data_IF_378222788181
#
_entry.id   IF_378222788181
#
_cell.length_a   1.000
_cell.length_b   1.000
_cell.length_c   1.000
_cell.angle_alpha   90.00
_cell.angle_beta   90.00
_cell.angle_gamma   90.00
#
_symmetry.space_group_name_H-M   'P 1'
#
loop_
_entity.id
_entity.type
_entity.pdbx_description
1 polymer ?
#
# COMPACT_ATOMS: atom_id res chain seq x y z
N UNK A 1 -6.41 -9.69 10.45
CA UNK A 1 -7.69 -9.59 10.04
C UNK A 1 -8.09 -8.59 9.06
N UNK A 2 -8.40 -8.67 7.86
CA UNK A 2 -9.32 -7.86 6.40
C UNK A 2 -10.19 -7.63 6.62
N UNK A 3 -11.38 -6.80 6.58
CA UNK A 3 -12.67 -6.60 6.82
C UNK A 3 -13.16 -5.66 5.42
N UNK A 4 -13.54 -6.48 4.58
CA UNK A 4 -13.61 -6.16 2.91
C UNK A 4 -14.61 -5.57 2.69
N UNK A 5 -15.60 -5.69 3.65
CA UNK A 5 -17.32 -4.94 3.90
C UNK A 5 -17.59 -4.15 4.94
N UNK A 6 -16.39 -3.86 5.88
CA UNK A 6 -16.80 -2.97 6.92
C UNK A 6 -15.78 -1.68 6.96
N UNK A 7 -14.70 -1.69 6.37
CA UNK A 7 -13.72 -0.57 6.77
C UNK A 7 -13.77 0.27 5.44
N UNK A 8 -13.62 1.54 5.59
CA UNK A 8 -13.65 2.44 4.96
C UNK A 8 -12.52 3.75 5.09
N UNK A 9 -11.76 3.73 4.32
CA UNK A 9 -10.54 4.30 4.25
C UNK A 9 -11.15 5.99 3.81
N UNK A 10 -10.16 7.41 4.31
CA UNK A 10 -10.26 8.33 4.18
C UNK A 10 -10.54 8.94 3.11
N UNK A 11 -9.42 8.32 2.13
CA UNK A 11 -9.07 8.86 0.28
C UNK A 11 -9.65 8.13 -0.30
N UNK A 12 -11.29 8.52 -0.20
CA UNK A 12 -12.09 7.62 -1.67
C UNK A 12 -11.93 7.89 -2.83
N UNK A 13 -12.09 7.24 -4.17
CA UNK A 13 -11.50 7.35 -5.42
C UNK A 13 -10.41 8.47 -6.04
N UNK A 14 -8.97 8.23 -4.86
CA UNK A 14 -8.34 9.11 -4.77
C UNK A 14 -7.07 8.23 -5.90
N UNK A 15 -6.06 9.00 -6.79
CA UNK A 15 -5.03 8.71 -7.11
C UNK A 15 -3.87 8.68 -6.35
N UNK A 16 -3.03 7.89 -6.55
CA UNK A 16 -1.68 7.55 -5.64
C UNK A 16 -0.71 7.71 -6.45
N UNK A 17 0.20 7.93 -6.16
CA UNK A 17 1.50 7.05 -6.96
C UNK A 17 2.36 5.94 -5.73
N UNK A 18 2.46 4.98 -6.36
CA UNK A 18 2.59 3.74 -5.02
C UNK A 18 3.89 3.31 -5.60
N UNK A 19 4.84 3.35 -4.80
CA UNK A 19 6.13 2.55 -5.04
C UNK A 19 6.93 1.51 -4.16
N UNK A 20 6.73 0.00 -4.42
CA UNK A 20 7.10 -0.99 -3.44
C UNK A 20 8.38 -1.28 -3.42
N UNK A 21 9.63 -1.26 -2.67
CA UNK A 21 10.18 -2.02 -3.28
C UNK A 21 11.14 -3.11 -2.50
N UNK A 22 12.01 -3.86 -2.80
CA UNK A 22 12.39 -4.94 -1.72
C UNK A 22 13.34 -4.46 -1.01
N UNK A 23 14.07 -4.89 -0.36
CA UNK A 23 15.24 -5.49 1.14
C UNK A 23 16.57 -4.82 0.17
N UNK A 24 16.20 -5.11 -1.16
CA UNK A 24 17.95 -5.08 -1.79
C UNK A 24 17.72 -3.41 -2.45
N UNK A 25 16.26 -2.57 -2.46
CA UNK A 25 16.45 -1.71 -3.26
C UNK A 25 15.65 -1.40 -4.51
N UNK A 26 15.41 -2.73 -5.41
CA UNK A 26 14.95 -3.06 -6.78
C UNK A 26 13.42 -2.46 -6.12
N UNK A 27 12.64 -1.95 -7.56
CA UNK A 27 11.42 -1.63 -7.39
C UNK A 27 10.62 -2.44 -7.88
N UNK A 28 9.64 -3.19 -7.00
CA UNK A 28 9.09 -4.33 -7.63
C UNK A 28 7.98 -3.75 -8.13
N UNK A 29 7.27 -2.84 -7.27
CA UNK A 29 6.10 -1.96 -8.18
C UNK A 29 6.53 -0.33 -8.32
N UNK A 30 5.52 -0.11 -9.23
CA UNK A 30 6.18 1.55 -9.34
C UNK A 30 4.96 2.51 -10.31
N UNK A 31 3.91 2.52 -10.03
CA UNK A 31 2.87 2.55 -10.63
C UNK A 31 1.68 3.67 -10.20
N UNK A 32 0.64 4.60 -10.45
CA UNK A 32 -0.31 4.80 -10.24
C UNK A 32 -1.77 4.25 -10.03
N UNK A 33 -2.00 3.97 -8.81
CA UNK A 33 -3.39 3.58 -8.44
C UNK A 33 -4.30 4.43 -7.98
N UNK A 34 -5.84 4.25 -8.51
CA UNK A 34 -6.90 4.89 -8.04
C UNK A 34 -7.49 3.92 -6.55
N UNK A 35 -7.80 4.69 -5.63
CA UNK A 35 -8.44 4.09 -4.32
C UNK A 35 -9.56 3.66 -4.78
N UNK A 36 -10.30 2.44 -4.39
CA UNK A 36 -12.17 2.10 -4.78
C UNK A 36 -12.61 2.63 -3.93
N UNK A 37 -13.76 2.64 -3.58
CA UNK A 37 -15.15 3.26 -3.24
C UNK A 37 -14.75 3.25 -1.93
N UNK A 38 -14.46 1.81 -1.32
CA UNK A 38 -14.23 2.10 0.11
C UNK A 38 -12.59 2.56 0.30
N UNK A 39 -11.98 3.23 -0.42
CA UNK A 39 -10.66 4.28 -0.15
C UNK A 39 -9.27 3.45 -0.13
N UNK A 40 -9.51 2.03 -0.09
CA UNK A 40 -8.38 1.02 -0.72
C UNK A 40 -8.00 0.89 -1.62
N UNK A 41 -6.76 0.50 -1.97
CA UNK A 41 -6.43 -0.06 -3.42
C UNK A 41 -5.64 -1.03 -3.29
N UNK A 42 -5.49 -2.38 -3.96
CA UNK A 42 -5.19 -3.92 -4.16
C UNK A 42 -4.46 -3.85 -4.97
N UNK A 43 -2.43 -4.34 -4.10
CA UNK A 43 -1.57 -4.55 -4.96
C UNK A 43 -1.15 -5.70 -4.61
N UNK A 44 -0.88 -6.63 -5.96
CA UNK A 44 -0.49 -7.60 -6.48
C UNK A 44 1.11 -8.06 -6.53
N UNK A 45 2.00 -8.27 -5.15
CA UNK A 45 3.16 -8.82 -4.82
C UNK A 45 3.82 -9.95 -5.32
N UNK A 46 5.01 -9.69 -5.37
CA UNK A 46 5.60 -10.98 -5.26
C UNK A 46 5.51 -11.66 -3.63
N UNK A 47 5.42 -12.88 -3.14
CA UNK A 47 5.62 -13.92 -2.33
C UNK A 47 7.02 -13.72 -1.67
N UNK A 48 6.94 -13.81 -0.11
CA UNK A 48 7.97 -13.74 0.23
C UNK A 48 9.38 -13.30 0.36
N UNK A 49 8.52 -11.81 0.22
CA UNK A 49 9.76 -10.41 0.62
C UNK A 49 9.18 -9.63 1.30
N UNK A 50 10.03 -9.02 1.71
CA UNK A 50 10.14 -7.92 2.28
C UNK A 50 10.86 -6.88 1.99
N UNK A 51 10.14 -5.62 1.93
CA UNK A 51 10.38 -4.14 1.45
C UNK A 51 9.65 -3.21 2.34
N UNK A 52 9.74 -1.66 1.81
CA UNK A 52 9.02 -0.88 1.80
C UNK A 52 8.13 -0.93 0.37
N UNK A 53 6.98 0.02 1.37
CA UNK A 53 5.91 0.45 0.69
C UNK A 53 6.25 2.28 0.35
N UNK A 54 6.07 3.13 -0.26
CA UNK A 54 5.88 4.50 -0.43
C UNK A 54 4.58 4.83 -1.27
N UNK A 55 4.04 5.60 -0.55
CA UNK A 55 2.61 6.30 -0.84
C UNK A 55 2.82 7.48 -0.95
N UNK A 56 2.91 8.04 -2.50
CA UNK A 56 2.66 9.22 -2.76
C UNK A 56 1.17 10.48 -3.29
N UNK A 57 0.63 11.65 -2.58
CA UNK A 57 -0.20 12.12 -3.02
C UNK A 57 -0.75 13.81 -2.56
N UNK A 58 -0.74 13.77 -3.67
CA UNK A 58 -0.79 15.81 -3.55
C UNK A 58 0.60 16.38 -2.88
N UNK A 59 1.84 16.21 -3.14
CA UNK A 59 3.14 16.53 -2.38
C UNK A 59 3.16 16.08 -1.30
N UNK A 60 2.32 14.87 -0.58
CA UNK A 60 2.40 14.70 0.55
C UNK A 60 2.78 13.27 0.55
N UNK A 61 3.77 12.27 1.65
CA UNK A 61 4.92 11.07 1.19
C UNK A 61 4.21 10.34 2.31
N UNK A 62 3.85 8.90 2.43
CA UNK A 62 3.98 7.96 3.80
C UNK A 62 4.81 7.01 3.16
N UNK A 63 5.42 6.41 4.07
CA UNK A 63 6.47 5.40 3.99
C UNK A 63 6.31 4.46 5.08
N UNK A 64 5.86 2.67 4.69
CA UNK A 64 6.03 1.90 5.47
C UNK A 64 7.02 0.35 5.43
N UNK A 65 7.24 -0.29 6.29
CA UNK A 65 7.93 -1.54 5.98
C UNK A 65 6.54 -2.40 6.00
N UNK A 66 7.11 -3.40 4.81
CA UNK A 66 6.00 -4.56 4.50
C UNK A 66 6.87 -5.70 4.21
N UNK A 67 6.31 -6.98 4.69
CA UNK A 67 6.43 -8.14 4.42
C UNK A 67 5.12 -8.73 3.59
N UNK A 68 5.27 -10.08 2.72
CA UNK A 68 4.44 -11.02 2.64
C UNK A 68 4.52 -12.37 2.66
N UNK A 69 5.13 -12.47 3.61
CA UNK A 69 5.57 -13.91 4.26
C UNK A 69 3.84 -14.39 4.45
N UNK A 70 3.72 -16.35 4.42
CA UNK A 70 3.06 -16.60 5.04
C UNK A 70 2.16 -16.14 6.76
N UNK A 71 1.12 -15.32 6.71
CA UNK A 71 0.50 -15.65 8.12
C UNK A 71 0.72 -13.79 8.19
N UNK A 72 1.18 -13.19 7.34
CA UNK A 72 1.38 -11.03 6.92
C UNK A 72 -0.05 -10.63 7.39
N UNK A 73 -0.15 -9.68 7.56
CA UNK A 73 -1.12 -8.97 7.92
C UNK A 73 -1.24 -8.50 6.15
N UNK A 74 -2.34 -8.43 5.41
CA UNK A 74 -3.01 -8.32 4.61
C UNK A 74 -3.00 -6.84 4.23
N UNK A 75 -3.29 -6.08 5.25
CA UNK A 75 -4.35 -4.78 5.36
C UNK A 75 -3.50 -3.83 6.15
N UNK A 76 -2.89 -2.82 5.74
CA UNK A 76 -2.01 -1.49 5.81
C UNK A 76 -2.87 -0.55 6.23
N UNK A 77 -3.01 -0.30 7.36
CA UNK A 77 -4.04 1.17 7.19
C UNK A 77 -3.07 2.61 8.94
N UNK A 78 -2.26 1.83 8.65
CA UNK A 78 -1.58 2.94 9.23
C UNK A 78 -0.40 4.04 8.42
N UNK A 79 -0.62 3.84 7.07
CA UNK A 79 0.17 5.04 6.67
C UNK A 79 -0.47 6.12 6.54
N UNK A 80 0.11 7.44 7.71
CA UNK A 80 0.10 8.66 7.70
C UNK A 80 0.60 9.83 6.53
N UNK A 81 -0.16 10.19 5.84
CA UNK A 81 0.45 11.03 4.59
C UNK A 81 0.75 12.46 5.41
N UNK A 82 1.87 13.30 5.51
CA UNK A 82 2.15 14.07 5.78
C UNK A 82 3.34 14.81 4.74
#
# INVERSE_FOLDING_TARGET
>A
MHSATGCRAELVEKRFEVIVKDSYGKEIFNNEVTSLRNGFFELWLPREIEGTITVNYNGLSSTSTISTFDGDLTCLTTMELR
#
